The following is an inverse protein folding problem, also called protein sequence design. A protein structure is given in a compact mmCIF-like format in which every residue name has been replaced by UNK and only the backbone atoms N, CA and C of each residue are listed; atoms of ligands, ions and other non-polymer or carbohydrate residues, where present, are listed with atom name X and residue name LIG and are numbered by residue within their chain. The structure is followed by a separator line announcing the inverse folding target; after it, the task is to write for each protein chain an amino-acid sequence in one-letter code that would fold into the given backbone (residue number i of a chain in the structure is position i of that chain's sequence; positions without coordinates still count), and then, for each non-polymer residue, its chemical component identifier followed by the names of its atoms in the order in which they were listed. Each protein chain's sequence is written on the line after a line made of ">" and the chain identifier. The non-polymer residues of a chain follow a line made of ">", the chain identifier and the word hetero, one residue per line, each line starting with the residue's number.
data_IF_881236635415
#
_entry.id   IF_881236635415
#
_cell.length_a   1.000
_cell.length_b   1.000
_cell.length_c   1.000
_cell.angle_alpha   90.00
_cell.angle_beta   90.00
_cell.angle_gamma   90.00
#
_symmetry.space_group_name_H-M   'P 1'
#
loop_
_entity.id
_entity.type
_entity.pdbx_description
1 polymer ?
#
# COMPACT_ATOMS: atom_id res chain seq x y z
N UNK A 1 14.52 -36.98 0.58
CA UNK A 1 14.90 -35.71 -0.27
C UNK A 1 14.07 -34.67 0.25
N UNK A 2 14.48 -33.74 1.64
CA UNK A 2 14.01 -32.21 1.89
C UNK A 2 14.58 -31.38 0.90
N UNK A 3 13.81 -30.95 -0.22
CA UNK A 3 14.58 -29.69 -1.23
C UNK A 3 14.33 -28.71 -0.47
N UNK A 4 15.14 -27.80 -0.41
CA UNK A 4 15.63 -26.71 0.48
C UNK A 4 15.40 -25.78 -0.53
N UNK A 5 14.28 -24.67 0.01
CA UNK A 5 14.07 -23.86 -0.47
C UNK A 5 14.81 -22.41 -0.65
N UNK A 6 15.98 -22.57 0.71
CA UNK A 6 16.49 -21.47 1.00
C UNK A 6 17.64 -21.03 -0.27
N UNK A 7 18.14 -21.59 -1.07
CA UNK A 7 18.97 -20.68 -1.97
C UNK A 7 17.76 -19.45 -2.54
N UNK A 8 17.00 -19.77 -2.85
CA UNK A 8 15.97 -18.62 -3.92
C UNK A 8 16.01 -17.70 -2.73
N UNK A 9 15.59 -17.93 -2.19
CA UNK A 9 15.30 -16.47 -1.08
C UNK A 9 16.61 -15.75 -0.49
N UNK A 10 17.28 -16.72 -0.88
CA UNK A 10 19.03 -15.67 -0.26
C UNK A 10 19.74 -15.48 -1.38
N UNK A 11 19.20 -15.46 -2.56
CA UNK A 11 19.58 -14.98 -4.10
C UNK A 11 18.87 -13.73 -4.16
N UNK A 12 17.52 -13.62 -3.36
CA UNK A 12 16.51 -12.31 -3.99
C UNK A 12 17.06 -11.32 -2.88
N UNK A 13 17.55 -12.03 -1.76
CA UNK A 13 17.92 -10.86 -0.75
C UNK A 13 19.50 -10.20 -1.11
N UNK A 14 20.67 -11.00 -1.66
CA UNK A 14 21.51 -10.52 -2.10
C UNK A 14 21.33 -9.68 -3.57
N UNK A 15 20.48 -9.70 -4.33
CA UNK A 15 20.09 -8.90 -5.28
C UNK A 15 19.92 -7.47 -4.86
N UNK A 16 18.51 -7.63 -3.70
CA UNK A 16 18.33 -6.38 -3.29
C UNK A 16 19.50 -5.74 -2.82
N UNK A 17 20.28 -6.37 -2.06
CA UNK A 17 21.42 -5.61 -1.10
C UNK A 17 22.63 -5.03 -2.45
N UNK A 18 23.02 -5.84 -3.35
CA UNK A 18 24.05 -5.62 -4.33
C UNK A 18 22.86 -4.55 -4.98
N UNK A 19 21.82 -4.59 -5.44
CA UNK A 19 21.07 -3.09 -6.39
C UNK A 19 21.39 -1.37 -5.38
N UNK A 20 20.88 -1.80 -4.23
CA UNK A 20 21.45 -0.81 -3.09
C UNK A 20 22.56 -0.39 -3.09
N UNK A 21 23.87 -1.24 -2.82
CA UNK A 21 25.16 -0.68 -3.19
C UNK A 21 25.53 -0.09 -3.71
N UNK A 22 25.24 -0.57 -5.09
CA UNK A 22 25.42 0.29 -6.56
C UNK A 22 25.06 1.74 -6.41
N UNK A 23 23.98 1.81 -5.66
CA UNK A 23 23.60 3.26 -5.87
C UNK A 23 24.31 4.67 -5.17
N UNK A 24 25.21 4.05 -3.88
CA UNK A 24 26.47 4.85 -2.90
C UNK A 24 27.55 5.62 -3.69
N UNK A 25 27.68 5.26 -4.75
CA UNK A 25 28.81 5.69 -5.09
C UNK A 25 28.65 7.54 -6.11
N UNK A 26 27.92 7.99 -5.87
CA UNK A 26 28.04 9.54 -6.43
C UNK A 26 27.20 10.60 -6.13
N UNK A 27 27.71 11.49 -5.80
CA UNK A 27 27.12 12.88 -5.06
C UNK A 27 26.53 13.84 -4.10
N UNK A 28 27.23 15.10 -3.87
CA UNK A 28 26.82 15.95 -2.67
C UNK A 28 25.56 15.74 -2.86
N UNK A 29 24.96 16.11 -1.48
CA UNK A 29 23.73 15.79 -1.12
C UNK A 29 22.65 17.06 -1.07
N UNK A 30 22.21 17.13 -2.34
CA UNK A 30 21.20 18.60 -1.80
C UNK A 30 19.89 17.92 -1.70
N UNK A 31 19.74 18.71 -0.44
CA UNK A 31 18.53 18.43 0.68
C UNK A 31 17.38 19.14 -0.24
N UNK A 32 17.31 20.30 -0.30
CA UNK A 32 16.76 21.09 -1.35
C UNK A 32 15.17 19.68 -2.13
N UNK A 33 13.89 20.25 -1.08
CA UNK A 33 12.62 19.14 -1.65
C UNK A 33 12.41 17.90 -1.17
N UNK A 34 13.52 17.36 -0.27
CA UNK A 34 13.30 16.31 0.59
C UNK A 34 12.09 15.74 1.10
N UNK A 35 12.03 14.68 0.99
CA UNK A 35 10.35 14.66 2.25
C UNK A 35 11.19 14.46 3.30
N UNK A 36 10.54 14.72 5.07
CA UNK A 36 11.57 14.45 6.10
C UNK A 36 11.67 13.13 6.61
N UNK A 37 12.35 12.89 6.51
CA UNK A 37 13.12 11.07 7.19
C UNK A 37 12.59 10.49 7.90
N UNK A 38 12.43 11.25 8.74
CA UNK A 38 11.22 10.82 10.23
C UNK A 38 9.81 10.63 9.77
N UNK A 39 9.13 11.11 8.58
CA UNK A 39 7.54 10.85 8.18
C UNK A 39 7.87 9.41 7.75
N UNK A 40 8.90 9.03 6.92
CA UNK A 40 8.83 7.79 6.20
C UNK A 40 9.60 6.91 6.97
N UNK A 41 10.30 7.11 8.43
CA UNK A 41 10.72 6.01 9.17
C UNK A 41 9.52 5.58 10.37
N UNK A 42 8.77 6.72 10.43
CA UNK A 42 7.37 6.08 11.57
C UNK A 42 6.41 5.26 10.38
N UNK A 43 6.46 5.72 9.46
CA UNK A 43 5.37 4.96 8.55
C UNK A 43 5.72 3.54 8.00
N UNK A 44 7.07 3.35 7.53
CA UNK A 44 7.82 2.18 7.26
C UNK A 44 8.05 1.28 9.16
N UNK A 45 8.20 1.81 10.28
CA UNK A 45 7.86 0.84 11.20
C UNK A 45 6.53 0.51 11.93
N UNK A 46 5.34 1.57 11.11
CA UNK A 46 4.14 0.80 11.74
C UNK A 46 3.28 -0.28 10.48
N UNK A 47 4.16 0.32 9.56
CA UNK A 47 3.59 -0.66 8.21
C UNK A 47 4.60 -0.99 7.00
N UNK A 48 5.49 -2.37 7.09
CA UNK A 48 6.03 -2.04 6.11
C UNK A 48 5.68 -2.08 4.72
N UNK A 49 6.51 -1.08 4.35
CA UNK A 49 6.34 -0.76 2.62
C UNK A 49 6.05 0.88 2.67
N UNK A 50 5.09 0.95 3.93
CA UNK A 50 3.91 2.90 4.12
C UNK A 50 5.12 3.42 4.11
N UNK A 51 6.54 3.52 4.82
CA UNK A 51 7.20 5.06 3.81
C UNK A 51 7.67 4.99 2.80
N UNK A 52 8.22 4.36 2.00
CA UNK A 52 8.26 4.07 0.64
C UNK A 52 7.30 4.03 -0.25
N UNK A 53 5.91 3.95 0.06
CA UNK A 53 4.73 4.51 -0.60
C UNK A 53 4.51 6.01 -0.42
N UNK A 54 4.77 6.72 0.85
CA UNK A 54 4.87 7.47 0.84
C UNK A 54 5.79 8.58 0.06
N UNK A 55 7.38 8.16 -0.38
CA UNK A 55 8.30 8.41 -1.31
C UNK A 55 7.75 8.43 -2.17
N UNK A 56 6.50 7.57 -2.94
CA UNK A 56 6.21 7.08 -4.09
C UNK A 56 7.23 6.57 -4.97
N UNK A 57 8.43 5.39 -3.65
CA UNK A 57 8.72 4.42 -3.98
C UNK A 57 7.87 3.01 -4.89
N UNK A 58 6.94 3.04 -5.30
CA UNK A 58 6.04 2.24 -5.15
C UNK A 58 6.36 0.41 -4.85
N UNK A 59 7.42 0.20 -6.41
CA UNK A 59 8.05 -1.07 -6.40
C UNK A 59 8.42 -1.82 -4.51
N UNK A 60 9.33 -0.71 -4.46
CA UNK A 60 9.82 -1.13 -2.96
C UNK A 60 8.83 -1.50 -2.07
N UNK A 61 7.68 -0.67 -2.02
CA UNK A 61 6.98 -0.31 -1.34
C UNK A 61 5.96 -1.54 -1.13
N UNK A 62 5.52 -2.56 -2.68
CA UNK A 62 4.86 -3.39 -2.56
C UNK A 62 5.86 -4.48 -2.31
N UNK A 63 6.95 -4.20 -2.45
CA UNK A 63 8.42 -5.46 -2.14
C UNK A 63 8.06 -5.75 -0.35
N UNK A 64 8.23 -4.55 0.22
CA UNK A 64 8.60 -4.80 1.55
C UNK A 64 7.08 -4.60 2.37
N UNK A 65 6.07 -4.03 1.51
CA UNK A 65 4.56 -4.58 2.10
C UNK A 65 4.59 -6.26 2.05
N UNK A 66 4.10 -7.01 1.32
CA UNK A 66 3.77 -8.58 0.91
C UNK A 66 4.92 -9.36 1.17
N UNK A 67 5.96 -8.41 1.28
CA UNK A 67 7.09 -9.85 1.84
C UNK A 67 7.05 -9.60 3.05
N UNK A 68 7.12 -8.51 4.04
CA UNK A 68 6.70 -8.71 5.83
C UNK A 68 5.65 -9.73 5.81
N UNK A 69 4.37 -8.90 5.19
CA UNK A 69 3.10 -9.26 5.77
C UNK A 69 2.95 -10.63 5.64
N UNK A 70 3.18 -11.36 4.09
CA UNK A 70 3.66 -12.54 3.72
C UNK A 70 4.39 -13.38 4.96
N UNK A 71 5.60 -13.19 5.56
CA UNK A 71 6.27 -13.51 6.42
C UNK A 71 5.78 -14.08 7.83
N UNK A 72 5.06 -12.67 8.02
CA UNK A 72 4.01 -12.69 9.67
C UNK A 72 3.06 -13.56 9.70
N UNK A 73 2.29 -14.07 8.50
CA UNK A 73 1.21 -14.96 7.76
C UNK A 73 1.37 -16.21 8.28
N UNK A 74 2.43 -16.12 7.64
CA UNK A 74 3.63 -17.85 7.78
C UNK A 74 3.95 -17.92 9.46
N UNK A 75 4.62 -16.97 10.00
CA UNK A 75 4.93 -17.33 11.19
C UNK A 75 3.34 -17.44 12.03
N UNK A 76 1.97 -16.90 11.89
CA UNK A 76 1.26 -17.10 12.46
C UNK A 76 0.34 -18.42 12.17
N UNK A 77 0.58 -18.58 11.27
CA UNK A 77 0.00 -19.93 10.65
C UNK A 77 0.77 -21.40 11.56
N UNK A 78 2.49 -21.16 11.74
CA UNK A 78 2.99 -22.46 11.74
C UNK A 78 2.75 -21.85 13.89
N UNK A 79 2.19 -20.71 13.79
CA UNK A 79 1.87 -20.83 15.57
C UNK A 79 0.63 -21.37 15.75
N UNK A 80 -0.19 -21.26 14.83
CA UNK A 80 -1.83 -21.62 15.26
C UNK A 80 -1.54 -23.34 15.32
N UNK A 81 -0.67 -23.86 14.25
CA UNK A 81 -0.20 -25.26 14.06
C UNK A 81 0.54 -26.04 15.56
N UNK A 82 1.46 -25.56 15.78
CA UNK A 82 2.03 -25.74 16.93
C UNK A 82 1.17 -25.64 18.19
N UNK A 83 0.49 -24.89 18.56
CA UNK A 83 -0.62 -24.69 19.56
C UNK A 83 -1.53 -25.64 19.21
N UNK A 84 -1.92 -25.97 18.32
CA UNK A 84 -3.13 -27.23 18.02
C UNK A 84 -2.52 -28.80 18.28
N UNK A 85 -1.09 -28.88 17.82
CA UNK A 85 -1.04 -30.34 17.56
C UNK A 85 0.44 -30.77 18.66
N UNK A 86 1.27 -29.82 18.97
CA UNK A 86 2.29 -29.38 19.58
C UNK A 86 4.23 -29.85 18.57
N UNK A 87 3.70 -29.86 17.36
CA UNK A 87 4.75 -30.27 16.67
C UNK A 87 6.08 -29.64 16.96
N UNK A 88 7.14 -29.74 16.84
CA UNK A 88 8.70 -29.02 17.42
C UNK A 88 9.17 -28.81 15.90
N UNK A 89 8.36 -29.06 14.84
CA UNK A 89 8.93 -28.41 13.12
C UNK A 89 8.16 -27.26 13.26
N UNK A 90 6.53 -26.89 13.63
CA UNK A 90 5.84 -26.07 13.87
C UNK A 90 6.50 -25.00 14.55
N UNK A 91 6.76 -25.41 15.43
CA UNK A 91 7.75 -24.29 16.02
C UNK A 91 9.02 -23.11 16.20
N UNK A 92 9.70 -24.48 15.58
CA UNK A 92 11.17 -24.05 14.60
C UNK A 92 10.50 -22.90 13.36
N UNK A 93 9.38 -23.45 12.22
CA UNK A 93 9.31 -22.57 11.52
C UNK A 93 8.69 -21.32 11.95
N UNK A 94 7.31 -20.85 13.10
CA UNK A 94 7.16 -20.62 13.32
C UNK A 94 8.54 -18.47 14.07
N UNK A 95 9.52 -19.74 14.62
CA UNK A 95 10.84 -18.76 14.83
C UNK A 95 11.25 -18.17 13.62
N UNK A 96 11.44 -19.12 12.60
CA UNK A 96 12.24 -18.96 11.85
C UNK A 96 11.62 -17.61 10.92
N UNK A 97 10.30 -17.53 10.37
CA UNK A 97 9.14 -16.89 9.93
C UNK A 97 9.15 -15.36 10.78
N UNK A 98 9.36 -15.47 11.65
CA UNK A 98 8.60 -14.14 12.71
C UNK A 98 10.13 -13.77 12.65
N UNK A 99 11.78 -14.20 12.67
CA UNK A 99 12.71 -13.44 12.43
C UNK A 99 12.86 -12.82 11.18
N UNK A 100 12.79 -13.59 10.57
CA UNK A 100 13.01 -13.28 9.12
C UNK A 100 11.65 -11.74 8.66
N UNK A 101 10.87 -11.97 8.94
CA UNK A 101 9.49 -11.00 9.39
C UNK A 101 10.12 -9.42 9.60
N UNK A 102 10.88 -9.78 10.75
CA UNK A 102 11.32 -8.90 11.84
C UNK A 102 12.37 -8.06 11.59
N UNK A 103 13.66 -9.15 10.81
CA UNK A 103 14.47 -8.52 9.64
C UNK A 103 14.31 -7.68 8.51
N UNK A 104 13.49 -8.32 7.87
CA UNK A 104 12.59 -7.45 6.61
C UNK A 104 11.89 -6.31 7.01
N UNK A 105 11.52 -6.36 8.16
CA UNK A 105 10.65 -5.16 8.63
C UNK A 105 11.58 -4.14 9.19
N UNK A 106 12.84 -4.18 9.66
CA UNK A 106 14.29 -3.42 9.98
C UNK A 106 14.77 -3.15 9.24
N UNK A 107 15.24 -3.41 8.13
CA UNK A 107 15.79 -3.32 6.61
C UNK A 107 14.32 -2.91 6.28
N UNK A 108 13.19 -2.66 5.86
CA UNK A 108 12.37 -1.40 5.28
C UNK A 108 12.77 -0.22 5.82
N UNK A 109 12.52 -0.33 7.13
CA UNK A 109 12.70 1.11 7.81
C UNK A 109 14.06 2.03 7.80
N UNK A 110 15.25 1.39 7.25
CA UNK A 110 16.75 1.68 7.03
C UNK A 110 16.55 2.16 5.63
N UNK A 111 15.72 1.20 4.77
CA UNK A 111 15.55 2.23 3.34
C UNK A 111 14.52 3.04 3.37
N UNK A 112 14.12 3.11 4.11
CA UNK A 112 12.75 4.27 4.07
C UNK A 112 13.71 5.33 4.66
N UNK A 113 14.36 5.51 5.97
CA UNK A 113 15.30 6.48 6.37
C UNK A 113 16.65 6.78 5.14
N UNK A 114 17.01 6.12 4.82
CA UNK A 114 18.39 6.44 3.65
C UNK A 114 17.62 7.07 2.75
N UNK A 115 16.62 6.63 1.83
CA UNK A 115 15.88 6.78 1.10
C UNK A 115 15.60 8.39 1.14
N UNK A 116 14.91 8.84 2.06
CA UNK A 116 14.45 10.07 2.70
C UNK A 116 15.24 11.15 2.80
N UNK A 117 16.75 10.71 3.03
CA UNK A 117 17.92 12.02 2.77
C UNK A 117 18.36 11.89 1.52
N UNK A 118 18.52 10.94 0.49
CA UNK A 118 18.97 10.94 -0.58
C UNK A 118 18.40 11.14 -1.49
N UNK A 119 16.68 10.74 -1.61
CA UNK A 119 15.93 10.66 -2.74
C UNK A 119 14.58 11.56 -2.71
N UNK A 120 14.98 12.58 -4.12
CA UNK A 120 13.44 13.50 -4.21
C UNK A 120 12.43 12.74 -5.15
N UNK A 121 11.30 12.56 -3.91
CA UNK A 121 10.27 11.97 -4.20
C UNK A 121 9.50 12.50 -6.01
N UNK A 122 9.60 11.24 -6.81
CA UNK A 122 9.71 10.94 -8.46
C UNK A 122 8.56 11.36 -8.89
N UNK A 123 7.72 11.99 -8.48
CA UNK A 123 6.73 12.58 -8.91
C UNK A 123 4.96 12.31 -8.48
N UNK A 124 4.40 13.17 -7.72
CA UNK A 124 2.78 13.57 -8.78
C UNK A 124 2.69 14.76 -7.81
N UNK A 125 3.59 15.80 -8.14
CA UNK A 125 3.82 16.96 -8.47
C UNK A 125 3.13 18.13 -9.26
N UNK A 126 1.60 17.13 -9.74
CA UNK A 126 0.85 17.79 -10.10
C UNK A 126 0.47 19.27 -10.01
N UNK A 127 0.62 20.43 -10.70
CA UNK A 127 0.11 21.33 -10.44
C UNK A 127 -1.19 21.45 -11.07
N UNK A 128 -2.10 22.24 -10.10
CA UNK A 128 -3.64 22.39 -10.12
C UNK A 128 -4.21 22.44 -11.54
N UNK A 129 -2.81 23.41 -12.79
CA UNK A 129 -3.60 23.51 -13.95
C UNK A 129 -2.66 22.37 -14.92
N UNK A 130 -1.77 21.73 -14.23
CA UNK A 130 -0.71 20.95 -14.66
C UNK A 130 -1.05 19.66 -15.70
N UNK A 131 -0.98 19.37 -16.54
CA UNK A 131 -0.73 18.30 -17.70
C UNK A 131 -0.88 17.02 -16.10
N UNK A 132 -0.24 16.44 -15.29
CA UNK A 132 -0.03 15.72 -14.60
C UNK A 132 -0.87 15.84 -13.79
N UNK A 133 -1.44 14.61 -12.31
CA UNK A 133 -2.38 14.62 -11.90
C UNK A 133 -1.49 14.88 -10.18
N UNK A 134 -2.64 15.44 -9.50
CA UNK A 134 -1.71 16.01 -7.79
C UNK A 134 -1.75 14.71 -7.27
N UNK A 135 -2.18 13.96 -7.08
CA UNK A 135 -2.08 12.77 -6.62
C UNK A 135 -1.72 11.03 -7.16
N UNK A 136 -0.82 10.55 -6.60
CA UNK A 136 -0.50 9.29 -7.42
C UNK A 136 -1.53 8.44 -7.84
N UNK A 137 -2.06 7.84 -8.81
CA UNK A 137 -2.94 6.71 -9.11
C UNK A 137 -2.78 5.55 -8.84
N UNK A 138 -1.33 5.15 -9.27
CA UNK A 138 -0.88 3.71 -9.38
C UNK A 138 -0.36 3.69 -7.18
N UNK A 139 0.04 4.49 -7.05
CA UNK A 139 0.33 4.88 -5.42
C UNK A 139 -1.30 4.80 -4.66
N UNK A 140 -2.73 5.18 -5.13
CA UNK A 140 -3.75 4.98 -4.64
C UNK A 140 -4.08 3.66 -4.58
N UNK A 141 -3.88 3.03 -6.16
CA UNK A 141 -3.98 1.46 -5.90
C UNK A 141 -3.65 0.79 -5.36
N UNK A 142 -1.95 1.33 -4.62
CA UNK A 142 -0.90 0.07 -4.35
C UNK A 142 -1.95 0.36 -2.46
N UNK A 143 -2.29 1.28 -2.21
CA UNK A 143 -2.24 1.52 -1.05
C UNK A 143 -3.79 0.60 -0.45
N UNK A 144 -4.71 0.95 -1.51
CA UNK A 144 -6.23 0.01 -1.45
C UNK A 144 -6.17 -1.27 -1.66
N UNK A 145 -4.47 -2.11 -2.48
CA UNK A 145 -4.43 -3.21 -2.37
C UNK A 145 -3.87 -3.54 -0.95
N UNK A 146 -3.52 -3.22 -0.32
CA UNK A 146 -2.61 -3.35 1.11
C UNK A 146 -3.54 -3.00 1.61
N UNK A 147 -4.65 -2.28 2.16
CA UNK A 147 -5.92 -2.04 2.56
C UNK A 147 -7.10 -1.68 2.25
N UNK A 148 -8.78 -2.79 1.70
CA UNK A 148 -9.63 -2.03 0.97
C UNK A 148 -9.56 -0.19 1.68
N UNK A 149 -9.51 0.91 0.43
CA UNK A 149 -10.05 1.97 0.95
C UNK A 149 -9.04 3.01 1.62
N UNK A 150 -7.84 2.15 1.58
CA UNK A 150 -6.94 2.80 1.81
C UNK A 150 -6.41 3.94 0.90
N UNK A 151 -6.38 3.69 -0.56
CA UNK A 151 -6.91 4.57 -1.40
C UNK A 151 -7.15 5.68 -1.49
N UNK A 152 -8.37 5.58 -1.10
CA UNK A 152 -9.73 6.66 -1.18
C UNK A 152 -9.22 7.55 -0.04
N UNK A 153 -8.50 7.12 1.37
CA UNK A 153 -8.00 8.12 2.19
C UNK A 153 -7.16 9.21 1.59
N UNK A 154 -6.41 8.27 0.86
CA UNK A 154 -4.87 9.24 0.44
C UNK A 154 -5.73 10.17 -0.79
N UNK A 155 -6.27 9.99 -1.29
CA UNK A 155 -7.35 10.52 -2.01
C UNK A 155 -8.33 11.75 -1.36
N UNK A 156 -8.52 11.92 -0.28
CA UNK A 156 -9.37 12.54 0.63
C UNK A 156 -11.19 11.97 0.49
N UNK A 157 -11.11 11.03 0.03
CA UNK A 157 -12.93 10.65 -0.19
C UNK A 157 -12.35 9.34 1.33
N UNK A 158 -13.08 10.27 2.07
CA UNK A 158 -12.92 9.07 3.75
C UNK A 158 -14.28 8.71 3.53
N UNK A 159 -15.55 9.22 3.10
CA UNK A 159 -16.67 8.66 2.95
C UNK A 159 -16.62 6.89 2.32
N UNK A 160 -16.41 7.42 1.07
CA UNK A 160 -15.85 6.03 0.37
C UNK A 160 -14.91 5.24 0.65
N UNK A 161 -13.90 5.72 1.14
CA UNK A 161 -12.82 4.43 2.53
C UNK A 161 -13.67 3.83 3.35
N UNK A 162 -14.63 4.40 4.04
CA UNK A 162 -15.58 3.82 5.54
C UNK A 162 -16.06 2.73 4.24
N UNK A 163 -16.97 3.15 3.63
CA UNK A 163 -17.46 2.38 2.73
C UNK A 163 -17.36 1.01 1.76
N UNK A 164 -15.80 1.47 1.36
CA UNK A 164 -15.08 0.38 1.02
C UNK A 164 -14.76 -0.76 1.78
N UNK A 165 -14.46 -0.13 2.71
CA UNK A 165 -13.65 -0.74 3.94
C UNK A 165 -14.13 -1.86 4.66
N UNK A 166 -15.90 -1.21 5.04
CA UNK A 166 -16.73 -2.06 5.26
C UNK A 166 -17.60 -3.01 4.57
N UNK A 167 -17.75 -3.07 3.20
CA UNK A 167 -18.13 -3.72 1.93
C UNK A 167 -17.26 -4.55 1.76
N UNK A 168 -15.50 -4.70 1.82
CA UNK A 168 -14.66 -5.82 1.43
C UNK A 168 -14.46 -6.04 2.63
N UNK A 169 -14.89 -6.11 4.40
CA UNK A 169 -14.08 -6.68 5.15
C UNK A 169 -15.74 -7.07 5.60
N UNK A 170 -17.09 -6.44 5.16
CA UNK A 170 -18.48 -7.78 5.67
C UNK A 170 -18.09 -9.01 4.33
N UNK A 171 -17.69 -9.01 3.51
CA UNK A 171 -17.75 -9.95 2.41
C UNK A 171 -16.28 -10.80 3.10
N UNK A 172 -15.14 -10.74 3.56
CA UNK A 172 -14.45 -11.68 3.88
C UNK A 172 -14.68 -12.08 5.19
N UNK A 173 -15.66 -11.10 5.68
CA UNK A 173 -16.72 -12.09 6.93
C UNK A 173 -16.96 -13.07 6.48
N UNK A 174 -17.90 -12.97 6.21
CA UNK A 174 -18.92 -14.09 5.16
C UNK A 174 -18.28 -14.96 4.41
N UNK A 175 -17.39 -14.82 3.69
CA UNK A 175 -16.74 -16.13 3.26
C UNK A 175 -15.90 -16.69 4.23
N UNK A 176 -15.28 -16.17 5.21
CA UNK A 176 -14.60 -16.69 6.68
C UNK A 176 -15.22 -17.40 7.31
N UNK A 177 -16.76 -16.95 7.63
CA UNK A 177 -17.86 -18.09 8.69
C UNK A 177 -18.31 -19.33 7.74
N UNK A 178 -18.45 -18.77 6.32
CA UNK A 178 -19.02 -19.84 5.41
C UNK A 178 -17.76 -20.97 5.60
N UNK A 179 -16.30 -20.56 5.19
CA UNK A 179 -15.25 -21.64 5.12
C UNK A 179 -15.60 -22.63 6.29
N UNK A 180 -15.37 -21.83 7.76
CA UNK A 180 -15.21 -22.58 8.92
C UNK A 180 -16.71 -23.25 9.43
N UNK A 181 -17.53 -22.71 9.02
CA UNK A 181 -19.15 -24.06 8.38
C UNK A 181 -19.00 -25.23 7.94
N UNK A 182 -18.30 -24.51 6.75
CA UNK A 182 -18.13 -25.79 5.73
C UNK A 182 -17.11 -27.05 6.17
N UNK A 183 -16.01 -26.29 6.98
CA UNK A 183 -14.78 -27.39 7.47
C UNK A 183 -15.59 -28.21 8.68
N UNK A 184 -16.58 -27.87 9.57
CA UNK A 184 -17.16 -28.66 10.35
C UNK A 184 -18.46 -29.75 10.00
N UNK A 185 -18.97 -29.00 8.80
CA UNK A 185 -20.17 -29.54 8.43
C UNK A 185 -20.19 -30.18 7.11
N UNK A 186 -19.47 -30.09 6.43
CA UNK A 186 -18.74 -30.42 4.93
C UNK A 186 -19.97 -30.69 4.31
N UNK A 187 -21.18 -29.60 4.48
CA UNK A 187 -22.10 -29.05 3.76
C UNK A 187 -22.12 -28.31 2.16
N UNK A 188 -22.53 -28.89 1.39
CA UNK A 188 -21.73 -28.35 -0.18
C UNK A 188 -23.02 -26.65 -0.05
N UNK A 189 -23.73 -26.29 0.85
CA UNK A 189 -24.28 -25.04 0.80
C UNK A 189 -23.30 -23.92 1.61
N UNK A 190 -22.72 -24.29 2.24
CA UNK A 190 -21.36 -23.03 2.75
C UNK A 190 -20.24 -23.29 1.98
N UNK A 191 -20.06 -24.59 1.20
CA UNK A 191 -19.02 -24.22 0.35
C UNK A 191 -19.28 -23.17 -0.81
N UNK A 192 -20.34 -23.24 -1.44
CA UNK A 192 -21.38 -22.50 -2.38
C UNK A 192 -21.11 -21.24 -1.77
N UNK A 193 -21.57 -20.82 -0.48
CA UNK A 193 -21.58 -19.45 0.11
C UNK A 193 -20.31 -19.07 -0.12
N UNK A 194 -19.14 -19.63 0.33
CA UNK A 194 -17.92 -19.28 0.64
C UNK A 194 -17.60 -19.17 -1.12
N UNK A 195 -17.60 -19.94 -2.07
CA UNK A 195 -17.69 -19.20 -3.45
C UNK A 195 -18.07 -18.20 -3.41
N UNK A 196 -18.88 -17.87 -3.34
CA UNK A 196 -20.20 -16.84 -4.02
C UNK A 196 -19.58 -15.39 -3.30
N UNK A 197 -19.56 -15.02 -1.94
CA UNK A 197 -18.97 -14.43 -1.46
C UNK A 197 -17.39 -13.67 -1.81
N UNK A 198 -16.48 -15.07 -2.03
CA UNK A 198 -14.96 -14.95 -3.26
C UNK A 198 -15.37 -14.37 -4.23
N UNK A 199 -16.68 -14.40 -4.97
CA UNK A 199 -16.69 -13.21 -6.04
C UNK A 199 -16.89 -12.46 -5.79
N UNK A 200 -17.95 -12.10 -4.69
CA UNK A 200 -18.60 -10.66 -4.43
C UNK A 200 -16.72 -9.54 -4.23
N UNK A 201 -16.28 -10.37 -3.26
CA UNK A 201 -15.16 -9.85 -2.97
C UNK A 201 -14.52 -9.35 -3.82
N UNK A 202 -14.24 -10.61 -4.59
CA UNK A 202 -13.17 -10.43 -5.93
C UNK A 202 -13.54 -8.99 -6.97
N UNK A 203 -14.71 -9.15 -7.16
CA UNK A 203 -15.39 -7.97 -8.00
C UNK A 203 -15.45 -6.64 -6.77
N UNK A 204 -15.79 -6.30 -6.23
CA UNK A 204 -15.82 -5.52 -5.17
C UNK A 204 -14.43 -4.85 -4.50
N UNK A 205 -13.19 -5.80 -4.58
CA UNK A 205 -12.15 -5.36 -3.99
C UNK A 205 -11.17 -4.46 -5.45
N UNK A 206 -12.08 -5.63 -6.86
CA UNK A 206 -11.17 -4.89 -8.18
C UNK A 206 -11.61 -3.11 -8.58
N UNK A 207 -12.93 -3.07 -8.03
CA UNK A 207 -13.82 -1.45 -8.54
C UNK A 207 -12.96 -0.94 -7.02
N UNK A 208 -12.90 -1.68 -6.11
CA UNK A 208 -11.90 -0.61 -4.79
C UNK A 208 -10.56 0.17 -5.28
N UNK A 209 -10.23 -0.71 -6.32
CA UNK A 209 -8.93 -0.47 -6.97
C UNK A 209 -8.53 0.73 -7.90
N UNK A 210 -9.85 -0.15 -8.60
CA UNK A 210 -10.38 0.84 -9.97
C UNK A 210 -10.45 2.80 -9.51
N UNK A 211 -11.69 2.66 -8.70
CA UNK A 211 -12.12 3.89 -7.60
C UNK A 211 -11.06 4.31 -7.40
N UNK A 212 -10.34 3.70 -6.86
CA UNK A 212 -8.55 4.85 -6.09
C UNK A 212 -8.32 4.68 -7.10
N UNK A 213 -7.48 4.84 -8.35
CA UNK A 213 -7.15 4.80 -9.21
C UNK A 213 -7.91 6.16 -9.92
N UNK A 214 -9.16 6.50 -10.63
CA UNK A 214 -9.80 7.66 -11.06
C UNK A 214 -9.88 8.54 -9.87
N UNK A 215 -9.97 8.34 -8.44
CA UNK A 215 -10.43 9.32 -7.43
C UNK A 215 -8.42 10.13 -7.56
N UNK A 216 -7.88 9.58 -7.25
CA UNK A 216 -6.35 9.81 -8.00
C UNK A 216 -5.87 10.72 -9.19
N UNK A 217 -6.41 10.28 -10.03
CA UNK A 217 -6.39 11.28 -11.47
C UNK A 217 -7.31 11.60 -11.81
N UNK A 218 -8.40 12.47 -11.11
CA UNK A 218 -9.15 13.50 -10.92
C UNK A 218 -9.00 14.29 -9.67
N UNK A 219 -8.05 14.18 -8.77
CA UNK A 219 -8.12 14.85 -7.17
C UNK A 219 -7.51 16.73 -7.60
N UNK A 220 -8.84 17.25 -7.71
CA UNK A 220 -8.74 18.77 -7.27
C UNK A 220 -9.09 18.98 -8.83
N UNK A 221 -9.80 18.31 -9.74
CA UNK A 221 -10.02 18.64 -10.93
C UNK A 221 -11.47 19.50 -10.84
N UNK A 222 -12.45 19.27 -10.14
CA UNK A 222 -13.17 20.58 -9.98
C UNK A 222 -12.93 21.94 -9.51
N UNK A 223 -11.88 22.10 -8.59
CA UNK A 223 -11.20 23.37 -8.52
C UNK A 223 -10.32 23.77 -9.74
N UNK A 224 -9.98 23.25 -9.94
CA UNK A 224 -8.94 23.34 -11.27
C UNK A 224 -9.80 23.81 -11.98
N UNK A 225 -10.86 23.27 -12.73
CA UNK A 225 -11.99 23.74 -13.91
C UNK A 225 -12.54 25.05 -13.26
N UNK A 226 -12.97 25.46 -12.17
CA UNK A 226 -13.30 26.16 -11.48
C UNK A 226 -12.36 27.55 -11.71
N UNK A 227 -11.25 27.71 -11.22
CA UNK A 227 -10.35 28.75 -11.36
C UNK A 227 -10.16 28.95 -13.33
N UNK A 228 -10.30 27.78 -13.96
CA UNK A 228 -9.96 28.15 -15.07
C UNK A 228 -11.69 28.60 -16.13
N UNK A 229 -12.51 28.37 -15.62
CA UNK A 229 -13.50 28.91 -15.99
C UNK A 229 -13.75 30.56 -15.43
N UNK A 230 -13.43 30.44 -14.32
CA UNK A 230 -14.18 31.61 -13.65
C UNK A 230 -13.83 32.96 -14.63
N UNK A 231 -14.97 33.73 -14.97
CA UNK A 231 -14.59 35.20 -15.42
C UNK A 231 -13.67 36.11 -14.84
N UNK A 232 -12.65 35.91 -15.57
CA UNK A 232 -11.87 37.10 -14.99
C UNK A 232 -12.72 38.44 -15.11
N UNK A 233 -12.81 38.68 -13.59
CA UNK A 233 -13.57 40.10 -12.94
C UNK A 233 -12.45 41.22 -13.68
N UNK A 234 -12.63 41.29 -15.02
CA UNK A 234 -11.87 42.45 -15.75
C UNK A 234 -12.59 43.85 -14.50
N UNK A 235 -11.67 44.66 -13.35
CA UNK A 235 -12.44 45.62 -12.97
C UNK A 235 -12.77 47.07 -13.89
N UNK A 236 -13.41 46.66 -15.34
CA UNK A 236 -13.92 47.66 -16.26
C UNK A 236 -15.60 48.17 -16.11
N UNK A 237 -15.53 48.80 -14.45
CA UNK A 237 -17.27 49.85 -14.62
C UNK A 237 -16.12 50.52 -13.46
N UNK A 238 -14.99 51.54 -12.91
CA UNK A 238 -15.10 52.70 -12.59
C UNK A 238 -15.23 53.61 -12.82
N UNK A 239 -16.14 54.57 -13.63
CA UNK A 239 -16.04 55.94 -13.73
C UNK A 239 -15.30 56.59 -14.67
N UNK A 240 -15.61 56.27 -16.01
CA UNK A 240 -15.00 57.78 -16.95
C UNK A 240 -16.52 58.26 -16.63
N UNK A 241 -16.67 59.35 -16.68
CA UNK A 241 -17.46 60.63 -16.02
C UNK A 241 -17.63 60.55 -14.87
N UNK A 242 -17.00 61.69 -14.17
CA UNK A 242 -18.07 62.43 -13.17
C UNK A 242 -16.60 63.51 -13.47
N UNK A 243 -17.12 64.99 -13.36
CA UNK A 243 -16.66 66.79 -13.21
C UNK A 243 -15.32 66.30 -15.04
#
# INVERSE_FOLDING_TARGET
>A
MKRSTIPIIYLLVLAASLTAQNSMQDSSIDTSGALPPAQAIWRSAVLPGWGQIYQERLIQGAVFSFATLGLYFQSFYHLDRYNKYGDPEDQSRFKTFLSLGILFHIGNIIDAADAGYRLKPKGWQGELLGDKPLKSPWGAVLRSAIIPGWGQIYTENYIKAVAYFGLNGYMLYRMHIANQKYWKTKEAKYREDRTRFAWYFGVAYLLTLADAYASAYLFKFDEAIEIAVSPILVPDQIALNVY
#
